data_IF_466990838518
#
_entry.id   IF_466990838518
#
_cell.length_a   1.000
_cell.length_b   1.000
_cell.length_c   1.000
_cell.angle_alpha   90.00
_cell.angle_beta   90.00
_cell.angle_gamma   90.00
#
_symmetry.space_group_name_H-M   'P 1'
#
loop_
_entity.id
_entity.type
_entity.pdbx_description
1 polymer ?
#
# COMPACT_ATOMS: atom_id res chain seq x y z
N UNK A 1 15.80 -12.04 -10.80
CA UNK A 1 15.04 -11.25 -11.79
C UNK A 1 14.36 -12.37 -12.73
N UNK A 2 13.37 -12.79 -13.50
CA UNK A 2 12.90 -13.40 -14.76
C UNK A 2 13.74 -13.24 -16.08
N UNK A 3 14.27 -13.16 -16.54
CA UNK A 3 15.04 -13.03 -17.89
C UNK A 3 14.60 -11.94 -19.09
N UNK A 4 12.69 -12.15 -19.15
CA UNK A 4 11.68 -11.26 -19.82
C UNK A 4 11.31 -10.28 -19.00
N UNK A 5 11.89 -9.78 -17.48
CA UNK A 5 11.49 -8.86 -16.67
C UNK A 5 11.70 -7.84 -17.72
N UNK A 6 12.89 -7.20 -18.15
CA UNK A 6 13.56 -5.93 -18.22
C UNK A 6 12.57 -5.32 -19.57
N UNK A 7 12.61 -6.06 -20.56
CA UNK A 7 11.66 -5.91 -21.64
C UNK A 7 10.16 -5.48 -21.22
N UNK A 8 9.81 -6.70 -20.37
CA UNK A 8 8.27 -6.74 -19.99
C UNK A 8 8.00 -5.39 -19.09
N UNK A 9 8.85 -5.12 -18.55
CA UNK A 9 8.70 -4.22 -17.53
C UNK A 9 8.27 -2.24 -18.08
N UNK A 10 8.45 -1.83 -18.91
CA UNK A 10 8.09 -1.00 -19.35
C UNK A 10 6.62 -1.04 -19.56
N UNK A 11 6.05 -2.19 -20.37
CA UNK A 11 4.58 -2.04 -20.55
C UNK A 11 3.64 -2.60 -19.72
N UNK A 12 4.20 -2.84 -18.33
CA UNK A 12 3.16 -3.32 -17.33
C UNK A 12 2.85 -2.02 -16.61
N UNK A 13 4.19 -1.26 -16.43
CA UNK A 13 4.12 -0.13 -16.08
C UNK A 13 3.33 0.98 -16.32
N UNK A 14 3.25 1.17 -17.90
CA UNK A 14 2.14 1.66 -18.24
C UNK A 14 0.33 1.39 -17.79
N UNK A 15 0.44 -0.24 -17.58
CA UNK A 15 -1.05 -0.69 -17.18
C UNK A 15 -1.34 -0.03 -15.85
N UNK A 16 -0.26 0.63 -15.25
CA UNK A 16 -0.73 0.81 -14.01
C UNK A 16 -2.02 2.71 -14.29
N UNK A 17 -2.08 2.63 -15.36
CA UNK A 17 -2.93 3.92 -15.71
C UNK A 17 -3.70 3.30 -16.90
N UNK A 18 -3.96 1.99 -16.95
CA UNK A 18 -4.87 1.36 -17.81
C UNK A 18 -6.52 2.05 -17.69
N UNK A 19 -7.78 2.48 -18.65
CA UNK A 19 -9.08 3.05 -18.44
C UNK A 19 -9.67 1.37 -17.22
N UNK A 20 -9.38 -0.05 -17.86
CA UNK A 20 -10.02 -0.46 -16.98
C UNK A 20 -9.50 -0.90 -15.29
N UNK A 21 -10.23 -0.81 -14.53
CA UNK A 21 -10.24 -0.95 -13.22
C UNK A 21 -9.32 -2.05 -12.89
N UNK A 22 -10.05 -3.26 -13.97
CA UNK A 22 -9.62 -4.98 -13.53
C UNK A 22 -7.86 -4.95 -14.09
N UNK A 23 -7.60 -4.41 -14.92
CA UNK A 23 -6.11 -4.47 -16.09
C UNK A 23 -5.10 -3.65 -14.58
N UNK A 24 -5.65 -2.70 -14.05
CA UNK A 24 -4.72 -1.96 -13.15
C UNK A 24 -4.69 -2.87 -11.79
N UNK A 25 -6.37 -3.41 -11.30
CA UNK A 25 -5.61 -4.56 -9.99
C UNK A 25 -4.93 -5.54 -10.74
N UNK A 26 -4.63 -6.14 -11.58
CA UNK A 26 -3.84 -7.01 -12.04
C UNK A 26 -2.51 -6.76 -12.42
N UNK A 27 -2.38 -5.55 -12.39
CA UNK A 27 -1.00 -5.01 -12.69
C UNK A 27 -0.11 -5.25 -11.17
N UNK A 28 -1.32 -4.26 -10.53
CA UNK A 28 -0.74 -4.47 -9.24
C UNK A 28 -0.52 -5.58 -8.23
N UNK A 29 -1.37 -6.87 -8.64
CA UNK A 29 -1.12 -7.91 -8.33
C UNK A 29 0.54 -8.26 -8.72
N UNK A 30 0.76 -8.36 -10.20
CA UNK A 30 1.66 -8.85 -10.54
C UNK A 30 2.80 -8.03 -9.92
N UNK A 31 2.88 -7.20 -10.05
CA UNK A 31 4.08 -6.07 -9.45
C UNK A 31 4.63 -6.16 -7.88
N UNK A 32 3.16 -6.46 -7.42
CA UNK A 32 3.24 -6.72 -5.62
C UNK A 32 4.15 -8.12 -5.60
N UNK A 33 4.13 -9.26 -6.53
CA UNK A 33 4.61 -10.31 -6.32
C UNK A 33 6.40 -10.25 -6.97
N UNK A 34 6.19 -9.01 -7.27
CA UNK A 34 7.86 -8.88 -8.37
C UNK A 34 8.65 -8.49 -7.38
N UNK A 35 8.14 -7.81 -6.65
CA UNK A 35 8.77 -6.85 -5.80
C UNK A 35 8.67 -7.57 -4.19
N UNK A 36 8.47 -8.59 -4.09
CA UNK A 36 8.71 -9.35 -2.67
C UNK A 36 10.02 -9.76 -1.83
N UNK A 37 10.86 -9.68 -3.39
CA UNK A 37 12.23 -9.46 -2.84
C UNK A 37 13.24 -8.56 -3.20
N UNK A 38 13.00 -7.45 -4.00
CA UNK A 38 13.50 -6.30 -3.59
C UNK A 38 12.50 -4.87 -4.46
N UNK A 39 11.74 -4.59 -3.61
CA UNK A 39 11.21 -3.77 -3.57
C UNK A 39 12.32 -2.54 -4.02
N UNK A 40 13.03 -2.01 -3.70
CA UNK A 40 14.30 -1.00 -3.65
C UNK A 40 14.15 -0.96 -5.28
N UNK A 41 14.05 -1.98 -5.95
CA UNK A 41 14.04 -1.81 -7.73
C UNK A 41 13.06 -1.30 -8.26
N UNK A 42 11.44 -0.66 -7.60
CA UNK A 42 10.36 -0.63 -7.94
C UNK A 42 10.34 0.84 -6.80
N UNK A 43 11.09 1.13 -6.51
CA UNK A 43 11.14 2.58 -5.80
C UNK A 43 10.13 3.75 -7.25
N UNK A 44 10.76 3.99 -8.41
CA UNK A 44 10.02 4.65 -9.98
C UNK A 44 8.42 4.17 -9.79
N UNK A 45 7.82 3.43 -9.53
CA UNK A 45 6.72 3.17 -9.39
C UNK A 45 5.67 3.94 -8.12
N UNK A 46 6.50 4.59 -7.47
CA UNK A 46 5.57 4.58 -5.85
C UNK A 46 4.49 6.10 -6.37
N UNK A 47 5.06 7.18 -7.45
CA UNK A 47 3.53 7.76 -7.78
C UNK A 47 2.70 7.40 -8.25
N UNK A 48 3.00 6.06 -9.50
CA UNK A 48 1.91 5.71 -9.99
C UNK A 48 0.59 5.07 -8.73
N UNK A 49 1.31 3.77 -8.24
CA UNK A 49 0.38 3.53 -7.00
C UNK A 49 0.07 4.32 -5.94
N UNK A 50 0.65 5.39 -5.65
CA UNK A 50 -0.06 6.21 -4.76
C UNK A 50 -1.59 7.27 -5.89
N UNK A 51 -1.16 7.15 -7.47
CA UNK A 51 -2.36 7.34 -7.94
C UNK A 51 -3.53 6.44 -7.42
N UNK A 52 -3.23 4.74 -8.27
CA UNK A 52 -3.87 3.93 -7.47
C UNK A 52 -4.41 4.21 -6.54
N UNK A 53 -4.08 4.15 -5.14
CA UNK A 53 -4.41 4.10 -4.04
C UNK A 53 -5.65 4.96 -3.95
N UNK A 54 -5.66 6.45 -4.25
CA UNK A 54 -6.43 7.77 -4.05
C UNK A 54 -8.11 7.02 -5.02
N UNK A 55 -7.25 6.78 -6.46
CA UNK A 55 -8.64 6.57 -7.69
C UNK A 55 -9.29 5.30 -7.55
N UNK A 56 -8.74 4.11 -7.07
CA UNK A 56 -9.09 2.55 -6.86
C UNK A 56 -10.90 2.68 -5.85
N UNK A 57 -11.63 2.06 -6.29
CA UNK A 57 -12.53 2.20 -5.83
C UNK A 57 -12.64 0.67 -4.84
N UNK A 58 -11.66 -1.19 -5.30
CA UNK A 58 -11.15 -2.37 -5.16
C UNK A 58 -10.30 -2.02 -3.75
N UNK A 59 -11.16 -2.55 -2.34
CA UNK A 59 -10.60 -2.39 -0.83
C UNK A 59 -9.23 -3.68 -1.72
N UNK A 60 -9.75 -4.62 -2.40
CA UNK A 60 -8.78 -5.73 -2.34
C UNK A 60 -7.33 -5.03 -2.90
N UNK A 61 -7.24 -4.37 -4.22
CA UNK A 61 -6.53 -3.67 -4.68
C UNK A 61 -5.64 -2.41 -3.75
N UNK A 62 -6.46 -1.75 -3.20
CA UNK A 62 -6.20 -0.70 -1.54
C UNK A 62 -5.07 -1.61 -0.56
N UNK A 63 -5.41 -2.54 -0.40
CA UNK A 63 -4.39 -3.43 0.45
C UNK A 63 -3.35 -3.64 -0.33
N UNK A 64 -3.13 -4.03 -1.51
CA UNK A 64 -2.25 -4.49 -1.71
C UNK A 64 -1.21 -2.98 -2.62
N UNK A 65 -1.68 -2.41 -2.63
CA UNK A 65 -0.52 -1.03 -3.26
C UNK A 65 -0.40 -0.37 -1.30
N UNK A 66 -1.25 -0.69 -0.47
CA UNK A 66 -0.62 -0.28 0.65
C UNK A 66 0.26 -1.27 1.02
N UNK A 67 0.46 -2.49 1.11
CA UNK A 67 1.37 -3.18 1.19
C UNK A 67 2.67 -3.14 0.69
N UNK A 68 2.48 -2.67 -0.76
CA UNK A 68 3.68 -2.63 -2.10
C UNK A 68 4.33 -1.20 -1.18
N UNK A 69 3.81 0.24 -1.09
CA UNK A 69 4.23 1.30 -0.99
C UNK A 69 4.75 1.39 0.49
N UNK A 70 4.23 0.17 1.86
CA UNK A 70 5.20 -0.16 2.92
C UNK A 70 6.23 -0.64 2.62
N UNK A 71 6.56 -1.40 1.83
CA UNK A 71 7.84 -2.04 1.77
C UNK A 71 8.91 -1.16 0.95
N UNK A 72 8.18 -0.20 0.58
CA UNK A 72 9.11 0.91 -0.21
C UNK A 72 9.80 2.17 0.60
N UNK A 73 8.82 2.31 1.94
CA UNK A 73 9.21 3.24 3.20
C UNK A 73 10.84 2.73 3.14
N UNK A 74 11.28 2.04 3.94
CA UNK A 74 12.77 2.04 4.08
C UNK A 74 13.69 2.38 3.37
N UNK A 75 13.56 2.67 2.19
CA UNK A 75 14.41 3.06 0.74
C UNK A 75 13.56 4.46 0.55
N UNK A 76 13.04 4.63 0.47
CA UNK A 76 12.20 6.46 0.90
C UNK A 76 11.33 6.81 1.64
N UNK A 77 11.94 7.14 2.96
CA UNK A 77 11.54 7.35 4.03
C UNK A 77 10.28 8.53 3.98
N UNK A 78 10.15 9.45 2.97
CA UNK A 78 9.96 10.82 2.85
C UNK A 78 8.11 9.92 2.30
N UNK A 79 8.15 8.41 1.68
CA UNK A 79 6.82 8.17 1.17
C UNK A 79 5.61 7.87 2.94
N UNK A 80 6.46 7.48 3.93
CA UNK A 80 5.76 7.19 5.39
C UNK A 80 4.55 8.88 5.17
N UNK A 81 5.42 10.32 5.52
CA UNK A 81 4.75 11.63 5.50
C UNK A 81 3.41 11.58 4.65
N UNK A 82 3.52 11.02 3.45
CA UNK A 82 2.79 11.00 1.78
C UNK A 82 1.62 10.11 2.36
N UNK A 83 1.99 8.80 3.21
CA UNK A 83 0.87 8.09 3.62
C UNK A 83 0.25 8.46 4.56
N UNK A 84 0.68 9.44 5.32
CA UNK A 84 -0.08 9.75 6.66
C UNK A 84 -1.80 9.50 6.61
N UNK A 85 -2.47 10.55 5.18
CA UNK A 85 -3.76 11.02 4.98
C UNK A 85 -4.57 9.91 4.85
N UNK A 86 -4.08 8.98 3.52
CA UNK A 86 -5.10 8.40 3.11
C UNK A 86 -4.70 7.02 3.94
N UNK A 87 -3.88 6.83 4.68
CA UNK A 87 -4.33 5.77 5.81
C UNK A 87 -5.06 6.30 6.70
N UNK A 88 -4.63 7.87 7.30
CA UNK A 88 -5.85 8.10 8.66
C UNK A 88 -7.28 8.26 7.69
N UNK A 89 -7.94 8.25 6.55
CA UNK A 89 -9.12 8.27 5.82
C UNK A 89 -9.20 6.88 6.09
N UNK A 90 -8.64 5.42 5.65
CA UNK A 90 -9.05 4.27 5.74
C UNK A 90 -9.53 4.17 7.06
N UNK A 91 -8.59 4.14 7.96
CA UNK A 91 -8.85 3.81 9.62
C UNK A 91 -9.84 4.50 10.45
N UNK A 92 -10.45 6.00 9.74
CA UNK A 92 -11.97 6.61 10.04
C UNK A 92 -12.92 6.25 9.43
N UNK A 93 -12.95 5.90 7.92
CA UNK A 93 -14.27 5.85 7.16
C UNK A 93 -14.40 4.55 6.89
N UNK A 94 -13.43 3.80 6.72
CA UNK A 94 -13.69 2.38 5.53
C UNK A 94 -14.51 1.42 6.40
N UNK A 95 -15.31 0.68 6.17
CA UNK A 95 -15.88 0.03 6.68
C UNK A 95 -15.25 -2.07 6.54
N UNK A 96 -14.66 -1.71 5.81
CA UNK A 96 -13.59 -2.86 5.42
C UNK A 96 -12.57 -3.21 6.44
N UNK A 97 -12.95 -4.16 7.69
CA UNK A 97 -12.04 -4.66 8.67
C UNK A 97 -10.52 -5.01 8.14
N UNK A 98 -10.35 -5.28 6.27
CA UNK A 98 -8.93 -6.11 6.12
C UNK A 98 -8.42 -4.59 5.66
N UNK A 99 -9.24 -3.59 5.00
CA UNK A 99 -8.17 -2.76 4.90
C UNK A 99 -7.93 -1.30 6.35
N UNK A 100 -8.65 -1.32 6.82
CA UNK A 100 -8.75 -0.90 8.16
C UNK A 100 -7.27 -1.18 8.84
N UNK A 101 -7.34 -2.77 9.02
CA UNK A 101 -6.32 -3.56 9.76
C UNK A 101 -4.71 -3.36 9.13
N UNK A 102 -4.72 -3.39 7.70
CA UNK A 102 -3.66 -2.90 6.29
C UNK A 102 -3.28 -2.21 6.80
N UNK A 103 -4.05 -0.70 7.10
CA UNK A 103 -3.17 0.97 6.83
C UNK A 103 -3.32 1.08 8.69
N UNK A 104 -3.77 0.11 9.49
CA UNK A 104 -3.14 0.18 11.37
C UNK A 104 -1.73 -0.30 11.08
N UNK A 105 -1.38 -1.51 10.50
CA UNK A 105 -0.53 -2.26 10.38
C UNK A 105 0.36 -1.54 9.89
N UNK A 106 0.62 -0.64 8.42
CA UNK A 106 1.62 0.40 7.81
C UNK A 106 1.96 1.39 8.83
N UNK A 107 1.00 2.56 9.84
CA UNK A 107 0.98 3.06 10.50
C UNK A 107 2.08 2.82 11.30
N UNK A 108 1.58 1.75 12.55
CA UNK A 108 2.82 0.73 13.49
C UNK A 108 3.79 0.38 12.79
N UNK A 109 4.11 -0.30 11.76
CA UNK A 109 5.42 -0.59 10.97
C UNK A 109 6.05 0.41 10.63
N UNK A 110 5.81 1.48 10.46
CA UNK A 110 6.84 2.62 9.76
C UNK A 110 6.81 3.86 10.33
N UNK A 111 5.70 4.04 11.19
CA UNK A 111 5.69 5.40 11.49
C UNK A 111 5.59 5.40 12.77
N UNK A 112 5.85 4.63 13.58
CA UNK A 112 5.58 4.64 15.17
C UNK A 112 6.66 5.96 15.94
N UNK A 113 8.12 6.21 15.13
CA UNK A 113 8.62 6.95 15.75
C UNK A 113 8.68 8.52 14.93
N UNK A 114 7.99 8.82 14.09
CA UNK A 114 8.02 9.47 13.22
C UNK A 114 6.96 10.36 13.48
N UNK A 115 5.56 9.62 13.93
CA UNK A 115 4.33 10.07 13.74
C UNK A 115 3.73 9.56 14.81
N UNK A 116 4.01 9.97 16.33
CA UNK A 116 3.77 9.03 17.67
C UNK A 116 2.31 9.03 17.91
N UNK A 117 1.54 10.70 17.84
CA UNK A 117 0.21 10.28 17.46
C UNK A 117 -0.91 8.87 17.10
N UNK A 118 -0.41 9.06 15.80
CA UNK A 118 -1.08 8.58 14.58
C UNK A 118 -0.34 7.43 15.59
N UNK A 119 0.66 6.50 15.70
CA UNK A 119 1.20 5.53 16.16
C UNK A 119 0.08 5.02 17.61
N UNK A 120 0.31 6.02 18.42
CA UNK A 120 -1.03 5.67 19.38
C UNK A 120 -2.08 5.26 19.07
N UNK A 121 -3.17 5.92 17.77
CA UNK A 121 -4.13 6.09 17.51
C UNK A 121 -4.30 4.45 17.04
N UNK A 122 -3.23 4.07 16.00
CA UNK A 122 -3.13 2.69 15.46
C UNK A 122 -2.98 1.62 16.73
N UNK A 123 -2.48 1.73 17.63
CA UNK A 123 -2.04 1.26 18.91
C UNK A 123 -3.45 1.04 19.12
N UNK A 124 -4.73 1.75 19.98
CA UNK A 124 -5.48 1.49 20.57
C UNK A 124 -6.79 1.33 19.62
N UNK A 125 -6.82 1.24 18.01
CA UNK A 125 -7.76 0.31 17.13
C UNK A 125 -6.81 -0.93 17.31
N UNK A 126 -5.84 -1.10 17.07
CA UNK A 126 -5.30 -2.75 16.98
C UNK A 126 -5.54 -3.13 18.01
N UNK A 127 -5.85 -3.08 18.99
CA UNK A 127 -6.37 -3.73 20.31
C UNK A 127 -7.80 -3.88 20.45
N UNK A 128 -8.65 -2.99 19.92
CA UNK A 128 -10.15 -3.48 19.55
C UNK A 128 -10.13 -4.54 18.50
N UNK A 129 -9.54 -4.63 17.69
CA UNK A 129 -8.92 -5.59 17.00
C UNK A 129 -9.01 -6.73 16.95
N UNK A 130 -8.38 -7.02 17.81
CA UNK A 130 -7.60 -8.34 18.93
C UNK A 130 -8.79 -8.34 20.10
N UNK A 131 -9.47 -7.63 20.79
CA UNK A 131 -10.43 -7.72 21.65
C UNK A 131 -11.92 -8.24 20.91
N UNK A 132 -12.15 -8.20 19.65
CA UNK A 132 -13.36 -8.25 19.09
C UNK A 132 -13.77 -9.97 19.04
N UNK A 133 -15.08 -10.83 19.46
CA UNK A 133 -15.38 -11.55 19.81
C UNK A 133 -15.66 -12.46 18.33
N UNK A 134 -15.27 -13.19 17.36
CA UNK A 134 -15.44 -13.75 16.51
C UNK A 134 -16.87 -13.61 15.93
#
# INVERSE_FOLDING_TARGET
>A
LPEALPSAFPRLRERLDDPDPSVVSSTVNVLTELATDNPKGYLGLAPQLYKVLRECNSNWTKIKVVKFLRALVPHEPRLAKKLVQPLTEFIETSSAKSLQFEALYTVASTMATSQPELAALAASKLKTFVEAPD
#
